data_IF_200794999930
#
_entry.id   IF_200794999930
#
_cell.length_a   1.000
_cell.length_b   1.000
_cell.length_c   1.000
_cell.angle_alpha   90.00
_cell.angle_beta   90.00
_cell.angle_gamma   90.00
#
_symmetry.space_group_name_H-M   'P 1'
#
loop_
_entity.id
_entity.type
_entity.pdbx_description
1 polymer ?
#
# COMPACT_ATOMS: atom_id res chain seq x y z
N UNK A 1 26.55 -11.26 -12.07
CA UNK A 1 27.71 -10.45 -12.10
C UNK A 1 27.15 -9.27 -10.43
N UNK A 2 26.06 -9.76 -9.96
CA UNK A 2 25.28 -8.98 -9.00
C UNK A 2 26.10 -8.04 -8.10
N UNK A 3 26.16 -6.56 -8.58
CA UNK A 3 26.60 -5.35 -7.48
C UNK A 3 25.59 -5.42 -6.34
N UNK A 4 25.47 -6.05 -5.38
CA UNK A 4 24.82 -5.28 -4.23
C UNK A 4 25.41 -4.49 -3.45
N UNK A 5 24.65 -3.32 -4.20
CA UNK A 5 24.37 -2.15 -3.25
C UNK A 5 24.08 -1.69 -2.11
N UNK A 6 24.50 -1.44 -0.58
CA UNK A 6 23.71 -1.55 0.51
C UNK A 6 22.48 -0.74 0.46
N UNK A 7 22.10 -0.78 1.57
CA UNK A 7 20.74 0.22 1.79
C UNK A 7 20.74 1.35 1.91
N UNK A 8 21.24 2.57 1.40
CA UNK A 8 21.57 4.05 2.09
C UNK A 8 20.51 4.24 2.68
N UNK A 9 20.95 4.12 4.00
CA UNK A 9 19.68 4.73 5.48
C UNK A 9 20.22 6.42 5.22
N UNK A 10 19.26 7.31 4.54
CA UNK A 10 19.56 8.79 4.79
C UNK A 10 18.95 8.87 6.08
N UNK A 11 19.03 10.26 6.15
CA UNK A 11 18.16 11.10 7.56
C UNK A 11 16.76 11.17 7.15
N UNK A 12 15.81 10.35 8.37
CA UNK A 12 15.20 10.54 8.19
C UNK A 12 13.99 9.72 7.53
N UNK A 13 14.70 8.59 6.82
CA UNK A 13 14.25 7.56 6.16
C UNK A 13 13.20 6.54 7.73
N UNK A 14 12.46 6.06 7.06
CA UNK A 14 11.55 5.07 8.42
C UNK A 14 11.64 3.93 7.70
N UNK A 15 11.27 2.53 8.41
CA UNK A 15 11.35 1.18 7.89
C UNK A 15 10.69 0.88 6.34
N UNK A 16 9.70 1.71 6.16
CA UNK A 16 9.22 1.10 4.76
C UNK A 16 9.92 1.91 3.72
N UNK A 17 10.54 3.02 3.49
CA UNK A 17 11.74 3.68 3.13
C UNK A 17 12.93 2.45 2.90
N UNK A 18 13.04 1.56 3.79
CA UNK A 18 14.21 0.68 3.55
C UNK A 18 13.61 -0.61 3.36
N UNK A 19 12.63 -1.06 3.12
CA UNK A 19 11.86 -2.08 2.39
C UNK A 19 11.46 -1.69 1.00
N UNK A 20 11.56 -0.25 0.71
CA UNK A 20 11.20 -0.26 -0.75
C UNK A 20 12.48 -0.39 -1.36
N UNK A 21 13.72 0.52 -1.17
CA UNK A 21 14.91 0.15 -1.41
C UNK A 21 15.42 -1.30 -1.32
N UNK A 22 14.91 -2.11 -1.16
CA UNK A 22 15.10 -3.23 -0.89
C UNK A 22 15.10 -3.80 -3.28
N UNK A 23 16.18 -4.94 -3.47
CA UNK A 23 16.26 -5.09 -4.89
C UNK A 23 14.90 -5.57 -5.11
N UNK A 24 14.26 -5.37 -6.26
CA UNK A 24 12.99 -6.25 -6.86
C UNK A 24 13.88 -7.68 -7.11
N UNK A 25 13.18 -8.76 -7.19
CA UNK A 25 13.31 -9.86 -7.51
C UNK A 25 13.59 -9.95 -9.11
N UNK A 26 14.33 -10.91 -9.47
CA UNK A 26 14.19 -11.15 -10.75
C UNK A 26 12.92 -11.07 -11.70
N UNK A 27 12.47 -10.16 -12.69
CA UNK A 27 11.46 -10.21 -13.33
C UNK A 27 11.09 -11.49 -13.40
N UNK A 28 10.05 -12.58 -13.05
CA UNK A 28 9.37 -13.74 -13.43
C UNK A 28 8.60 -13.63 -14.87
N UNK A 29 7.71 -12.82 -15.10
CA UNK A 29 6.78 -12.49 -15.96
C UNK A 29 7.33 -13.38 -17.59
N UNK A 30 5.93 -13.45 -18.13
CA UNK A 30 5.74 -13.23 -19.59
C UNK A 30 5.60 -12.01 -20.07
N UNK A 31 6.54 -11.03 -20.95
CA UNK A 31 6.31 -9.67 -21.56
C UNK A 31 5.18 -9.39 -22.26
N UNK A 32 4.37 -10.10 -21.94
CA UNK A 32 2.63 -9.61 -22.07
C UNK A 32 1.99 -9.14 -20.98
N UNK A 33 2.17 -8.93 -20.03
CA UNK A 33 1.71 -9.01 -18.68
C UNK A 33 2.92 -7.33 -18.23
N UNK A 34 3.40 -7.28 -18.27
CA UNK A 34 4.50 -6.00 -18.34
C UNK A 34 3.40 -4.56 -18.19
N UNK A 35 2.87 -4.55 -18.73
CA UNK A 35 1.71 -3.09 -19.29
C UNK A 35 0.41 -3.26 -18.16
N UNK A 36 0.88 -4.24 -17.58
CA UNK A 36 -0.51 -3.86 -16.32
C UNK A 36 -0.22 -2.93 -15.19
N UNK A 37 -0.95 -2.52 -14.33
CA UNK A 37 0.03 -1.84 -13.07
C UNK A 37 -0.46 -3.03 -12.03
N UNK A 38 0.14 -2.83 -11.35
CA UNK A 38 0.05 -3.94 -9.58
C UNK A 38 -0.20 -2.86 -8.58
N UNK A 39 -1.75 -2.88 -7.89
CA UNK A 39 -1.66 -1.98 -6.97
C UNK A 39 -2.51 -2.84 -5.50
N UNK A 40 -1.72 -2.46 -4.12
CA UNK A 40 -1.83 -3.11 -3.34
C UNK A 40 -3.18 -2.73 -2.63
N UNK A 41 -4.22 -3.49 -1.61
CA UNK A 41 -4.97 -2.75 -1.44
C UNK A 41 -4.92 -2.75 0.49
N UNK A 42 -3.83 -3.37 0.71
CA UNK A 42 -3.38 -3.20 2.06
C UNK A 42 -3.92 -4.51 3.25
N UNK A 43 -4.16 -4.76 4.20
CA UNK A 43 -4.20 -5.71 5.11
C UNK A 43 -2.89 -6.15 5.88
N UNK A 44 -1.70 -5.95 4.64
CA UNK A 44 -0.81 -5.82 5.22
C UNK A 44 0.31 -6.12 4.48
N UNK A 45 1.74 -5.77 4.01
CA UNK A 45 2.71 -5.78 3.54
C UNK A 45 2.55 -6.73 2.57
N UNK A 46 2.45 -7.92 2.36
CA UNK A 46 2.36 -9.41 1.70
C UNK A 46 2.20 -9.16 0.29
N UNK A 47 1.46 -8.57 0.11
CA UNK A 47 1.09 -7.69 -1.47
C UNK A 47 2.29 -7.06 -2.36
N UNK A 48 2.65 -5.67 -1.50
CA UNK A 48 3.57 -5.34 -1.27
C UNK A 48 4.83 -6.38 -1.99
N UNK A 49 5.52 -6.83 -1.14
CA UNK A 49 7.06 -7.60 -1.19
C UNK A 49 6.51 -8.74 -1.89
N UNK A 50 5.14 -9.34 -2.15
CA UNK A 50 5.03 -10.36 -3.71
C UNK A 50 5.40 -9.34 -5.29
N UNK A 51 4.90 -8.25 -4.94
CA UNK A 51 5.22 -7.36 -6.25
C UNK A 51 6.57 -7.46 -6.21
N UNK A 52 7.27 -6.76 -5.17
CA UNK A 52 8.88 -6.79 -5.43
C UNK A 52 9.30 -7.99 -5.82
N UNK A 53 8.82 -9.11 -5.19
CA UNK A 53 9.53 -10.51 -5.50
C UNK A 53 9.74 -11.16 -6.97
N UNK A 54 8.25 -10.29 -7.87
CA UNK A 54 8.65 -10.39 -9.08
C UNK A 54 8.66 -9.92 -10.17
N UNK A 55 9.55 -8.80 -9.52
CA UNK A 55 10.37 -7.34 -10.41
C UNK A 55 9.56 -6.64 -10.73
N UNK A 56 8.26 -6.00 -10.44
CA UNK A 56 7.13 -5.14 -10.07
C UNK A 56 6.71 -4.22 -9.48
N UNK A 57 7.57 -4.09 -8.33
CA UNK A 57 7.35 -3.79 -6.83
C UNK A 57 7.96 -2.10 -6.67
N UNK A 58 8.42 -1.63 -8.14
CA UNK A 58 8.65 -0.19 -8.40
C UNK A 58 8.37 0.79 -7.64
N UNK A 59 6.74 1.03 -7.81
CA UNK A 59 5.86 1.84 -7.47
C UNK A 59 5.12 1.92 -5.72
N UNK A 60 5.90 2.52 -5.22
CA UNK A 60 5.04 2.51 -3.51
C UNK A 60 3.56 3.35 -3.38
N UNK A 61 2.49 2.59 -3.10
CA UNK A 61 1.64 3.36 -2.95
C UNK A 61 0.85 3.16 -1.02
N UNK A 62 -0.53 4.24 -1.15
CA UNK A 62 -0.51 4.08 0.02
C UNK A 62 -0.78 3.32 1.19
N UNK A 63 -1.24 2.35 0.52
CA UNK A 63 -1.99 0.76 1.43
C UNK A 63 -0.55 -0.13 1.31
N UNK A 64 0.66 -0.13 0.50
CA UNK A 64 1.66 -0.94 0.47
C UNK A 64 2.29 -1.79 1.92
N UNK A 65 2.48 -0.97 2.82
CA UNK A 65 2.83 -0.96 4.33
C UNK A 65 2.40 -1.26 5.42
N UNK A 66 0.41 -0.54 5.20
CA UNK A 66 -0.55 -0.83 5.85
C UNK A 66 -0.87 -1.84 6.24
N UNK A 67 -1.21 -2.27 7.79
CA UNK A 67 -2.57 -3.24 8.12
C UNK A 67 -3.65 -2.07 7.76
N UNK A 68 -4.88 -2.65 7.03
CA UNK A 68 -6.20 -1.67 7.06
C UNK A 68 -7.37 -2.79 7.09
N UNK A 69 -8.34 -2.73 7.81
CA UNK A 69 -9.66 -3.44 8.00
C UNK A 69 -10.30 -3.32 6.20
N UNK A 70 -11.07 -4.09 5.38
CA UNK A 70 -12.19 -3.56 4.88
C UNK A 70 -12.62 -2.22 4.84
N UNK A 71 -13.76 -1.74 6.42
CA UNK A 71 -14.30 -0.77 6.34
C UNK A 71 -13.48 0.20 6.32
N UNK A 72 -11.57 0.04 7.03
CA UNK A 72 -10.88 1.15 6.62
C UNK A 72 -10.71 1.72 5.11
N UNK A 73 -10.58 0.83 4.38
CA UNK A 73 -10.25 0.91 2.84
C UNK A 73 -11.42 1.56 2.59
N UNK A 74 -12.70 1.02 2.39
CA UNK A 74 -14.04 1.95 1.91
C UNK A 74 -14.02 3.28 2.75
N UNK A 75 -13.97 3.23 3.83
CA UNK A 75 -13.72 4.92 4.36
C UNK A 75 -12.83 5.84 3.34
N UNK A 76 -11.66 5.29 3.63
CA UNK A 76 -10.31 6.10 2.90
C UNK A 76 -10.68 6.26 1.09
N UNK A 77 -11.59 5.29 0.69
CA UNK A 77 -11.91 5.60 -0.67
C UNK A 77 -12.97 6.30 -0.83
N UNK A 78 -13.76 6.75 0.04
CA UNK A 78 -14.94 7.42 -0.36
C UNK A 78 -15.04 8.65 0.51
N UNK A 79 -14.06 9.20 1.37
CA UNK A 79 -13.85 10.16 1.87
C UNK A 79 -12.44 11.12 1.85
N UNK A 80 -11.60 10.69 0.35
CA UNK A 80 -10.26 11.34 -0.17
C UNK A 80 -9.16 11.05 1.01
N UNK A 81 -9.46 9.33 1.77
CA UNK A 81 -8.40 9.49 2.63
C UNK A 81 -8.47 10.39 3.71
N UNK A 82 -9.63 10.72 3.78
CA UNK A 82 -9.92 11.09 5.58
C UNK A 82 -9.53 10.47 6.71
N UNK A 83 -9.04 11.15 7.63
CA UNK A 83 -8.58 10.53 8.91
C UNK A 83 -7.33 9.43 8.68
N UNK A 84 -6.56 9.67 7.33
CA UNK A 84 -6.06 8.35 7.57
C UNK A 84 -4.80 8.31 8.11
N UNK A 85 -4.25 9.60 8.80
CA UNK A 85 -2.95 9.85 9.52
C UNK A 85 -3.41 9.39 11.28
N UNK A 86 -4.98 9.22 11.49
CA UNK A 86 -5.22 9.25 12.54
C UNK A 86 -4.50 7.90 13.43
N UNK A 87 -4.69 8.43 14.78
CA UNK A 87 -3.75 6.75 15.75
C UNK A 87 -5.37 7.02 16.59
N UNK A 88 -5.15 5.99 16.99
CA UNK A 88 -6.33 6.45 19.18
C UNK A 88 -4.86 5.43 19.95
N UNK A 89 -3.65 4.92 19.43
CA UNK A 89 -2.93 4.34 20.77
C UNK A 89 -1.26 4.12 19.42
N UNK A 90 -0.14 4.41 20.78
CA UNK A 90 0.72 4.16 20.14
C UNK A 90 1.46 3.33 21.12
N UNK A 91 2.29 2.07 21.12
CA UNK A 91 2.47 0.74 21.47
C UNK A 91 3.85 0.60 20.88
N UNK A 92 5.33 0.07 21.79
CA UNK A 92 5.91 -0.40 21.22
C UNK A 92 5.48 -1.90 21.14
N UNK A 93 5.84 -2.89 20.16
CA UNK A 93 5.70 -3.88 19.98
C UNK A 93 6.51 -5.19 20.56
N UNK A 94 6.32 -5.95 21.38
CA UNK A 94 7.44 -6.96 22.27
C UNK A 94 8.01 -7.41 21.34
N UNK A 95 9.85 -7.45 21.44
CA UNK A 95 10.57 -8.67 21.12
C UNK A 95 10.86 -7.91 19.89
N UNK A 96 10.62 -6.78 19.16
CA UNK A 96 11.35 -6.33 18.18
C UNK A 96 11.38 -4.57 18.55
N UNK A 97 12.27 -3.75 17.90
CA UNK A 97 12.67 -2.62 17.91
C UNK A 97 11.38 -1.97 16.64
N UNK A 98 10.29 -1.88 16.67
CA UNK A 98 8.95 -1.31 16.60
C UNK A 98 8.17 -0.43 17.32
N UNK A 99 7.16 0.01 17.09
CA UNK A 99 6.41 1.13 17.49
C UNK A 99 5.09 0.95 16.31
N UNK A 100 3.77 0.35 16.87
CA UNK A 100 2.74 0.55 16.22
C UNK A 100 2.07 1.28 16.88
N UNK A 101 1.07 2.35 15.24
CA UNK A 101 0.51 3.77 15.47
C UNK A 101 -0.93 2.93 14.74
N UNK A 102 -2.13 2.35 15.76
CA UNK A 102 -3.53 1.91 15.42
C UNK A 102 -4.48 2.88 16.03
N UNK A 103 -5.73 2.45 14.90
CA UNK A 103 -6.91 3.03 15.19
C UNK A 103 -7.28 1.78 14.43
N UNK A 104 -9.03 2.20 14.31
CA UNK A 104 -10.12 1.26 14.52
C UNK A 104 -9.80 0.83 12.78
N UNK A 105 -9.52 2.22 12.11
CA UNK A 105 -9.51 1.38 10.43
C UNK A 105 -8.28 0.84 10.06
N UNK A 106 -7.42 1.13 10.64
CA UNK A 106 -5.82 0.78 10.16
C UNK A 106 -4.93 1.33 11.62
N UNK A 107 -3.64 0.86 11.03
CA UNK A 107 -2.19 0.84 11.73
C UNK A 107 -1.26 1.03 10.96
N UNK A 108 -0.38 1.84 10.96
CA UNK A 108 1.14 1.79 10.71
C UNK A 108 2.11 1.33 11.84
N UNK A 109 2.70 0.31 11.12
CA UNK A 109 3.71 -0.40 11.75
C UNK A 109 5.41 -0.28 11.50
N UNK A 110 5.69 0.20 9.97
CA UNK A 110 7.04 0.49 9.39
C UNK A 110 7.02 1.87 9.64
N UNK A 111 6.12 2.67 9.85
CA UNK A 111 6.30 4.01 10.11
C UNK A 111 5.70 4.95 10.95
N UNK A 112 6.19 6.04 11.40
CA UNK A 112 5.17 6.78 12.21
C UNK A 112 4.69 8.28 11.51
N UNK A 113 3.12 8.10 12.00
CA UNK A 113 2.61 9.12 11.45
C UNK A 113 3.15 10.50 12.24
N UNK A 114 3.70 10.83 13.15
CA UNK A 114 3.74 11.75 14.07
C UNK A 114 4.92 12.75 12.98
N UNK A 115 5.93 11.86 12.30
CA UNK A 115 6.81 12.75 11.16
C UNK A 115 6.28 12.78 9.82
N UNK A 116 6.62 14.67 10.26
CA UNK A 116 5.98 15.05 9.36
C UNK A 116 6.52 15.21 7.90
N UNK A 117 7.87 14.39 7.70
CA UNK A 117 8.27 13.67 6.67
C UNK A 117 7.48 12.52 5.91
N UNK A 118 7.18 11.57 6.91
CA UNK A 118 6.57 10.39 6.31
C UNK A 118 5.15 10.63 5.90
N UNK A 119 3.99 12.11 6.80
CA UNK A 119 3.18 12.59 5.99
C UNK A 119 3.29 13.22 4.69
N UNK A 120 4.32 13.59 4.33
CA UNK A 120 4.47 14.40 3.39
C UNK A 120 4.65 13.18 1.73
N UNK A 121 5.67 12.30 2.19
CA UNK A 121 5.73 11.41 1.17
C UNK A 121 4.32 10.13 1.22
N UNK A 122 3.37 10.04 2.58
CA UNK A 122 1.84 9.40 1.77
C UNK A 122 1.18 10.47 1.28
N UNK A 123 1.32 11.27 1.59
CA UNK A 123 0.25 12.49 0.72
C UNK A 123 1.10 12.42 -0.84
N UNK A 124 2.13 12.27 -1.30
CA UNK A 124 2.60 12.31 -2.50
C UNK A 124 1.99 10.53 -3.15
N UNK A 125 2.20 9.03 -1.74
CA UNK A 125 1.28 8.21 -2.40
C UNK A 125 0.06 8.41 -2.92
N UNK A 126 -0.91 9.03 -1.96
CA UNK A 126 -2.10 9.26 -1.91
C UNK A 126 -2.40 9.77 -2.96
N UNK A 127 -1.90 10.95 -3.56
CA UNK A 127 -1.95 11.64 -4.77
C UNK A 127 -1.63 10.65 -5.86
N UNK A 128 -0.68 10.09 -6.51
CA UNK A 128 -0.20 8.64 -7.39
C UNK A 128 -1.68 7.99 -7.33
N UNK A 129 -1.73 7.48 -6.06
CA UNK A 129 -3.19 6.20 -6.15
C UNK A 129 -4.75 6.80 -6.32
N UNK A 130 -4.85 8.29 -6.16
CA UNK A 130 -5.95 9.30 -7.00
C UNK A 130 -5.63 9.48 -8.21
N UNK A 131 -4.65 9.49 -8.54
CA UNK A 131 -4.40 9.74 -10.02
C UNK A 131 -4.52 8.35 -11.11
N UNK A 132 -4.31 7.06 -10.72
CA UNK A 132 -4.92 5.95 -11.26
C UNK A 132 -6.04 5.88 -11.90
N UNK A 133 -5.74 5.68 -13.40
CA UNK A 133 -6.46 5.62 -14.22
C UNK A 133 -7.26 4.66 -15.16
N UNK A 134 -7.53 3.61 -14.31
CA UNK A 134 -7.95 2.32 -15.51
C UNK A 134 -8.51 2.44 -17.02
N UNK A 135 -8.73 3.53 -17.57
CA UNK A 135 -9.50 3.63 -18.51
C UNK A 135 -8.00 4.02 -19.85
N UNK A 136 -6.66 4.03 -19.21
CA UNK A 136 -5.39 4.62 -19.75
C UNK A 136 -4.43 3.13 -19.74
N UNK A 137 -4.18 1.92 -18.66
CA UNK A 137 -4.06 1.03 -18.74
C UNK A 137 -4.70 0.11 -17.41
N UNK A 138 -4.48 -1.00 -17.81
CA UNK A 138 -5.15 -2.53 -17.24
C UNK A 138 -4.43 -2.16 -15.87
N UNK A 139 -5.33 -2.15 -14.94
CA UNK A 139 -4.88 -2.43 -13.47
C UNK A 139 -5.40 -3.48 -12.59
N UNK A 140 -4.61 -4.36 -12.39
CA UNK A 140 -4.74 -5.22 -11.33
C UNK A 140 -4.40 -4.66 -9.41
N UNK A 141 -5.96 -4.63 -8.93
CA UNK A 141 -5.57 -4.26 -7.40
C UNK A 141 -5.68 -5.69 -6.60
N UNK A 142 -4.69 -5.49 -5.56
CA UNK A 142 -4.69 -6.70 -5.00
C UNK A 142 -4.93 -6.31 -3.36
N UNK A 143 -5.92 -7.67 -2.82
CA UNK A 143 -6.39 -7.15 -1.20
C UNK A 143 -6.14 -8.58 -0.89
N UNK A 144 -5.36 -8.90 0.27
CA UNK A 144 -5.42 -10.24 1.08
C UNK A 144 -6.41 -9.37 2.36
N UNK A 145 -7.40 -10.82 2.54
CA UNK A 145 -8.83 -10.35 3.54
C UNK A 145 -7.82 -11.43 4.72
N UNK A 146 -8.04 -11.01 6.00
CA UNK A 146 -7.45 -11.51 7.24
C UNK A 146 -8.42 -12.78 7.94
N UNK A 147 -9.79 -12.49 7.19
CA UNK A 147 -10.58 -13.10 7.65
C UNK A 147 -11.78 -13.94 6.37
N UNK A 148 -12.24 -15.05 6.53
CA UNK A 148 -13.33 -15.04 5.22
C UNK A 148 -14.83 -14.40 5.00
N UNK A 149 -14.98 -13.95 6.34
CA UNK A 149 -16.49 -12.69 6.50
C UNK A 149 -16.18 -11.79 5.81
N UNK A 150 -14.89 -11.17 5.41
CA UNK A 150 -14.63 -10.25 4.57
C UNK A 150 -15.01 -10.68 2.95
N UNK A 151 -15.19 -11.52 2.66
CA UNK A 151 -15.31 -11.85 1.45
C UNK A 151 -16.61 -11.30 1.13
N UNK A 152 -17.88 -10.77 1.79
CA UNK A 152 -19.00 -11.00 1.47
C UNK A 152 -18.94 -9.82 0.68
N UNK A 153 -17.72 -8.64 1.08
CA UNK A 153 -17.76 -7.43 0.92
C UNK A 153 -16.96 -7.04 0.00
N UNK A 154 -16.10 -7.75 -1.00
CA UNK A 154 -15.49 -7.84 -1.99
C UNK A 154 -15.98 -7.28 -3.54
N UNK A 155 -17.81 -7.32 -3.62
CA UNK A 155 -18.58 -7.04 -4.74
C UNK A 155 -18.18 -5.25 -4.29
N UNK A 156 -18.53 -4.90 -2.84
CA UNK A 156 -18.82 -3.36 -2.52
C UNK A 156 -17.26 -2.73 -2.72
N UNK A 157 -16.49 -3.76 -2.60
CA UNK A 157 -15.14 -2.61 -3.00
C UNK A 157 -14.98 -2.76 -4.68
N UNK A 158 -15.09 -3.39 -5.27
CA UNK A 158 -14.86 -3.85 -6.73
C UNK A 158 -15.55 -2.63 -7.53
N UNK A 159 -17.18 -2.36 -6.68
CA UNK A 159 -18.04 -0.97 -7.30
C UNK A 159 -17.16 -0.08 -7.01
N UNK A 160 -16.69 0.18 -6.04
CA UNK A 160 -16.41 1.84 -5.46
C UNK A 160 -14.34 1.55 -6.48
N UNK A 161 -14.00 0.64 -6.22
CA UNK A 161 -12.99 0.64 -7.05
C UNK A 161 -12.94 0.97 -8.71
N UNK A 162 -14.13 0.20 -9.39
CA UNK A 162 -14.97 1.04 -10.31
C UNK A 162 -15.24 2.61 -10.69
N UNK A 163 -15.93 3.03 -9.52
CA UNK A 163 -16.55 4.42 -9.53
C UNK A 163 -15.02 5.21 -9.58
N UNK A 164 -14.27 4.55 -8.57
CA UNK A 164 -12.89 5.90 -8.60
C UNK A 164 -11.93 5.93 -9.59
N UNK A 165 -11.53 4.60 -10.48
CA UNK A 165 -10.20 4.14 -11.28
C UNK A 165 -11.06 3.53 -12.43
N UNK A 166 -12.27 3.61 -12.54
CA UNK A 166 -12.95 2.56 -14.11
C UNK A 166 -13.46 3.88 -14.73
N UNK A 167 -13.95 3.09 -15.99
CA UNK A 167 -14.65 3.87 -17.03
C UNK A 167 -15.79 4.39 -16.75
N UNK A 168 -15.77 5.75 -16.12
CA UNK A 168 -17.34 6.17 -16.17
C UNK A 168 -18.49 5.54 -16.58
N UNK A 169 -19.80 4.70 -16.73
CA UNK A 169 -20.37 4.42 -17.27
C UNK A 169 -20.96 6.04 -17.96
N UNK A 170 -20.88 7.02 -18.84
CA UNK A 170 -21.72 8.08 -18.98
C UNK A 170 -23.00 8.07 -19.15
#
# INVERSE_FOLDING_TARGET
>A
MVIHGPVRKEEGMQESDLLDQLPDGEAQENSGTDHIMLVSLGCFCGPKLSFKHIGRGSETLPFDWMRTRHSGLMRFLRHDFDGFFDFATKKPVPGCNMTTYRSYYHSFWHDDPTDPGMRERYLRRIARFNAIDARMRPVLFVRTIPTTDELSDVPELLEELIRRHGKHRA
#
